data_IF_764553934784
#
_entry.id   IF_764553934784
#
_cell.length_a   1.000
_cell.length_b   1.000
_cell.length_c   1.000
_cell.angle_alpha   90.00
_cell.angle_beta   90.00
_cell.angle_gamma   90.00
#
_symmetry.space_group_name_H-M   'P 1'
#
loop_
_entity.id
_entity.type
_entity.pdbx_description
1 polymer ?
#
# COMPACT_ATOMS: atom_id res chain seq x y z
N UNK A 1 -1.41 2.12 0.52
CA UNK A 1 -0.60 3.34 0.01
C UNK A 1 0.40 4.06 0.67
N UNK A 2 0.40 3.45 2.04
CA UNK A 2 0.82 3.90 3.17
C UNK A 2 2.59 4.12 2.84
N UNK A 3 2.43 2.79 2.59
CA UNK A 3 4.12 1.67 1.75
C UNK A 3 4.51 2.79 1.34
N UNK A 4 4.40 3.28 0.05
CA UNK A 4 4.91 3.24 -1.07
C UNK A 4 5.25 5.32 -0.10
N UNK A 5 4.76 5.65 0.53
CA UNK A 5 5.34 7.28 1.27
C UNK A 5 5.85 6.99 2.67
N UNK A 6 5.81 5.53 3.02
CA UNK A 6 7.25 5.36 4.22
C UNK A 6 8.49 4.97 3.29
N UNK A 7 8.52 4.32 1.85
CA UNK A 7 9.57 4.22 1.43
C UNK A 7 10.15 5.35 0.77
N UNK A 8 9.26 6.47 0.59
CA UNK A 8 9.69 8.08 0.03
C UNK A 8 10.48 8.59 1.23
N UNK A 9 9.70 8.16 1.94
CA UNK A 9 10.57 8.86 3.72
C UNK A 9 12.25 8.34 4.01
N UNK A 10 11.90 7.20 3.51
CA UNK A 10 13.23 6.41 3.62
C UNK A 10 14.54 6.58 2.46
N UNK A 11 13.56 7.28 1.36
CA UNK A 11 15.12 7.39 0.21
C UNK A 11 14.55 7.10 -0.92
N UNK A 12 13.43 6.04 -0.84
CA UNK A 12 13.63 5.47 -2.11
C UNK A 12 13.14 6.40 -3.24
N UNK A 13 13.82 6.23 -4.56
CA UNK A 13 13.58 7.18 -5.17
C UNK A 13 12.56 6.54 -6.23
N UNK A 14 12.18 5.35 -6.52
CA UNK A 14 11.03 5.02 -7.16
C UNK A 14 9.66 5.22 -6.25
N UNK A 15 10.14 4.84 -5.19
CA UNK A 15 8.77 5.13 -4.16
C UNK A 15 8.52 7.31 -4.38
N UNK A 16 9.46 7.88 -4.01
CA UNK A 16 9.39 9.31 -4.69
C UNK A 16 8.52 9.60 -5.91
N UNK A 17 8.98 9.48 -6.68
CA UNK A 17 8.75 9.10 -8.36
C UNK A 17 7.17 8.73 -8.21
N UNK A 18 6.98 7.30 -7.26
CA UNK A 18 5.64 6.83 -7.24
C UNK A 18 4.44 7.90 -6.76
N UNK A 19 5.08 8.35 -5.80
CA UNK A 19 4.16 9.39 -4.88
C UNK A 19 4.01 10.53 -5.39
N UNK A 20 4.88 11.14 -6.45
CA UNK A 20 4.52 12.56 -7.03
C UNK A 20 3.74 12.82 -8.20
N UNK A 21 3.89 11.27 -8.98
CA UNK A 21 3.21 11.00 -9.87
C UNK A 21 1.72 10.51 -9.81
N UNK A 22 1.65 10.08 -8.75
CA UNK A 22 0.46 10.03 -8.12
C UNK A 22 -0.70 11.31 -7.61
N UNK A 23 -0.06 12.04 -7.11
CA UNK A 23 -0.08 13.88 -6.61
C UNK A 23 -0.62 14.28 -7.71
N UNK A 24 0.16 14.64 -8.86
CA UNK A 24 0.11 15.33 -10.07
C UNK A 24 -1.35 14.30 -11.59
N UNK A 25 -1.53 13.66 -11.35
CA UNK A 25 -2.61 12.81 -11.54
C UNK A 25 -4.10 12.85 -10.95
N UNK A 26 -3.59 13.14 -9.79
CA UNK A 26 -5.07 13.24 -8.60
C UNK A 26 -5.26 14.35 -8.56
N UNK A 27 -4.24 15.95 -9.06
CA UNK A 27 -4.76 17.43 -8.40
C UNK A 27 -4.08 17.19 -7.03
N UNK A 28 -3.46 16.26 -6.70
CA UNK A 28 -3.42 16.67 -4.73
C UNK A 28 -1.83 16.97 -4.29
N UNK A 29 -1.67 17.95 -5.05
CA UNK A 29 -0.36 18.57 -4.81
C UNK A 29 -0.09 19.21 -3.45
N UNK A 30 -1.21 19.85 -2.85
CA UNK A 30 -1.17 20.70 -1.62
C UNK A 30 -0.58 19.73 -0.34
N UNK A 31 -0.79 18.29 -0.67
CA UNK A 31 0.06 17.24 0.26
C UNK A 31 1.28 17.36 0.07
N UNK A 32 1.39 17.61 -1.19
CA UNK A 32 3.52 17.17 -0.84
C UNK A 32 3.75 18.64 -0.69
N UNK A 33 3.30 19.74 -1.20
CA UNK A 33 3.80 20.99 -1.50
C UNK A 33 3.93 21.76 -0.04
N UNK A 34 2.45 22.01 1.11
CA UNK A 34 2.01 22.37 1.45
C UNK A 34 1.87 21.99 3.17
N UNK A 35 1.49 20.15 2.59
CA UNK A 35 1.75 19.34 4.17
C UNK A 35 3.12 18.76 4.20
N UNK A 36 4.13 18.53 3.63
CA UNK A 36 5.39 17.69 3.64
C UNK A 36 6.36 18.74 3.32
N UNK A 37 6.09 19.96 2.82
CA UNK A 37 7.25 21.41 2.64
C UNK A 37 8.29 20.27 1.33
N UNK A 38 7.55 19.78 0.08
CA UNK A 38 8.12 19.15 -0.36
C UNK A 38 8.51 19.78 -1.77
N UNK A 39 9.98 20.40 -2.13
CA UNK A 39 9.62 21.65 -3.13
C UNK A 39 9.60 20.71 -4.67
N UNK A 40 8.63 21.07 -5.61
CA UNK A 40 8.49 20.48 -6.92
C UNK A 40 9.49 21.61 -7.72
N UNK A 41 10.05 22.53 -7.58
CA UNK A 41 11.25 23.36 -8.19
C UNK A 41 11.60 22.69 -9.35
N UNK A 42 12.84 21.56 -8.57
CA UNK A 42 13.39 20.73 -9.69
C UNK A 42 12.77 20.55 -10.48
N UNK A 43 11.68 19.82 -10.53
CA UNK A 43 10.64 18.69 -11.52
C UNK A 43 10.33 19.90 -12.44
N UNK A 44 9.52 20.85 -11.78
CA UNK A 44 9.21 22.22 -12.71
C UNK A 44 10.02 22.73 -13.86
N UNK A 45 11.49 23.16 -13.62
CA UNK A 45 12.34 23.76 -14.18
C UNK A 45 12.45 22.62 -15.31
N UNK A 46 12.69 21.54 -14.77
CA UNK A 46 12.98 20.34 -15.84
C UNK A 46 11.99 20.02 -16.75
N UNK A 47 10.75 19.48 -16.27
CA UNK A 47 9.80 19.54 -17.26
C UNK A 47 9.31 20.41 -18.63
N UNK A 48 9.48 22.07 -17.90
CA UNK A 48 9.13 23.17 -18.84
C UNK A 48 10.24 23.03 -19.60
N UNK A 49 11.52 22.44 -19.48
CA UNK A 49 12.88 22.67 -20.85
C UNK A 49 12.78 21.50 -21.80
N UNK A 50 13.07 20.50 -21.09
CA UNK A 50 12.38 19.28 -21.69
C UNK A 50 11.22 18.63 -22.44
N UNK A 51 10.07 19.44 -22.11
CA UNK A 51 9.34 18.83 -22.49
C UNK A 51 8.49 20.67 -23.19
N UNK A 52 9.36 21.25 -23.30
CA UNK A 52 8.18 22.36 -23.96
C UNK A 52 7.75 22.33 -24.93
N UNK A 53 7.85 21.75 -26.10
CA UNK A 53 6.99 21.26 -27.22
C UNK A 53 6.18 20.17 -27.17
N UNK A 54 6.18 19.32 -25.94
CA UNK A 54 5.47 18.97 -25.66
C UNK A 54 3.83 19.10 -25.23
N UNK A 55 2.39 18.97 -25.71
CA UNK A 55 1.38 19.00 -24.91
C UNK A 55 0.74 18.34 -23.84
N UNK A 56 1.57 16.91 -23.60
CA UNK A 56 1.60 16.38 -22.50
C UNK A 56 -0.35 15.74 -22.59
N UNK A 57 -1.07 15.88 -23.62
CA UNK A 57 -2.33 15.59 -23.04
C UNK A 57 -2.86 14.61 -22.37
N UNK A 58 -1.95 13.26 -22.86
CA UNK A 58 -2.53 12.18 -21.68
C UNK A 58 -2.36 12.11 -20.43
N UNK A 59 -1.65 13.07 -19.86
CA UNK A 59 -1.36 13.51 -18.61
C UNK A 59 -1.50 14.56 -17.71
N UNK A 60 -2.73 14.82 -18.30
CA UNK A 60 -3.74 15.91 -18.04
C UNK A 60 -4.40 15.45 -16.61
N UNK A 61 -4.71 15.83 -15.53
CA UNK A 61 -4.86 15.34 -14.13
C UNK A 61 -6.47 15.10 -14.22
N UNK A 62 -6.54 13.53 -13.63
CA UNK A 62 -8.15 13.75 -13.04
C UNK A 62 -9.46 14.65 -12.99
N UNK A 63 -8.88 14.93 -11.72
CA UNK A 63 -9.57 16.09 -10.94
C UNK A 63 -9.78 17.63 -11.22
N UNK A 64 -9.06 17.94 -12.47
CA UNK A 64 -8.96 19.33 -12.43
C UNK A 64 -10.40 19.77 -12.25
N UNK A 65 -11.54 19.30 -12.44
CA UNK A 65 -12.85 20.04 -12.11
C UNK A 65 -13.29 20.29 -11.43
N UNK A 66 -12.99 19.87 -10.21
CA UNK A 66 -13.42 21.03 -8.86
C UNK A 66 -12.63 21.69 -8.48
N UNK A 67 -11.52 22.48 -8.84
CA UNK A 67 -10.38 23.41 -8.33
C UNK A 67 -10.22 24.05 -9.45
N UNK A 68 -10.43 25.52 -9.28
CA UNK A 68 -10.14 26.57 -10.61
C UNK A 68 -8.50 26.01 -10.64
N UNK A 69 -8.01 25.42 -11.62
CA UNK A 69 -6.64 25.57 -12.30
C UNK A 69 -6.76 26.48 -13.11
N UNK A 70 -6.02 27.39 -13.82
CA UNK A 70 -5.84 27.86 -15.11
C UNK A 70 -5.00 26.83 -15.94
N UNK A 71 -5.73 27.16 -17.22
CA UNK A 71 -4.97 26.07 -18.24
C UNK A 71 -3.65 25.99 -18.60
N UNK A 72 -2.67 27.18 -18.59
CA UNK A 72 -1.54 27.17 -18.24
C UNK A 72 -0.73 26.20 -17.01
N UNK A 73 -1.15 26.44 -15.43
CA UNK A 73 -1.42 25.36 -14.53
C UNK A 73 -1.65 23.89 -14.87
N UNK A 74 -2.70 23.62 -15.59
CA UNK A 74 -2.76 22.31 -16.46
C UNK A 74 -2.05 21.79 -17.35
N UNK A 75 -1.58 22.61 -17.87
CA UNK A 75 -0.48 22.28 -18.95
C UNK A 75 0.77 21.84 -18.11
N UNK A 76 1.29 23.55 -17.32
CA UNK A 76 2.30 22.59 -16.46
C UNK A 76 2.30 21.30 -15.64
N UNK A 77 1.52 21.01 -14.74
CA UNK A 77 1.33 20.02 -14.25
C UNK A 77 1.03 18.59 -15.06
N UNK A 78 0.58 19.16 -16.44
CA UNK A 78 0.72 17.64 -17.50
C UNK A 78 2.46 17.32 -17.63
N UNK A 79 3.04 18.48 -17.75
CA UNK A 79 4.75 18.44 -18.71
C UNK A 79 5.69 17.48 -16.99
N UNK A 80 5.17 18.06 -15.95
CA UNK A 80 5.58 17.30 -14.64
C UNK A 80 5.31 15.99 -14.64
N UNK A 81 3.70 15.75 -14.83
CA UNK A 81 3.69 14.31 -14.64
C UNK A 81 4.04 13.49 -15.93
N UNK A 82 3.94 13.87 -17.04
CA UNK A 82 4.91 12.90 -18.32
C UNK A 82 6.13 12.73 -18.11
N UNK A 83 6.86 14.12 -17.28
CA UNK A 83 8.43 13.62 -16.83
C UNK A 83 8.42 12.60 -15.60
N UNK A 84 7.83 12.69 -14.64
CA UNK A 84 8.12 11.74 -13.63
C UNK A 84 7.47 10.42 -13.84
N UNK A 85 6.55 10.59 -14.30
CA UNK A 85 6.05 9.01 -15.14
C UNK A 85 7.52 8.40 -15.85
N UNK A 86 8.30 9.18 -16.62
CA UNK A 86 9.48 8.45 -17.39
C UNK A 86 10.55 8.10 -16.23
N UNK A 87 10.80 9.12 -15.69
CA UNK A 87 11.87 8.81 -14.48
C UNK A 87 11.47 8.22 -13.86
N UNK A 88 10.04 7.55 -13.59
CA UNK A 88 9.61 6.22 -12.21
C UNK A 88 9.94 4.72 -13.25
N UNK A 89 9.31 4.93 -14.33
CA UNK A 89 9.48 3.84 -15.03
C UNK A 89 11.22 3.64 -15.21
N UNK A 90 11.97 4.47 -15.73
CA UNK A 90 13.62 4.34 -15.51
C UNK A 90 13.93 3.65 -14.07
N UNK A 91 13.27 3.99 -12.60
CA UNK A 91 14.13 3.52 -11.96
C UNK A 91 13.70 2.57 -11.28
N UNK A 92 12.32 2.19 -11.52
CA UNK A 92 11.97 0.55 -11.37
C UNK A 92 12.29 -0.52 -11.94
N UNK A 93 12.92 0.16 -13.51
CA UNK A 93 13.12 -1.11 -13.83
C UNK A 93 15.00 -1.24 -13.61
N UNK A 94 15.45 -0.08 -13.34
CA UNK A 94 16.76 -0.66 -12.34
C UNK A 94 16.87 -1.09 -11.28
N UNK A 95 15.85 -1.38 -10.92
CA UNK A 95 15.16 -1.81 -8.95
C UNK A 95 15.14 -3.01 -9.94
N UNK A 96 13.99 -3.81 -10.56
CA UNK A 96 13.49 -4.50 -11.22
C UNK A 96 14.91 -5.67 -11.78
N UNK A 97 15.69 -4.76 -12.18
CA UNK A 97 17.23 -5.53 -12.92
C UNK A 97 18.30 -5.84 -11.98
N UNK A 98 18.28 -5.02 -10.45
CA UNK A 98 18.99 -5.58 -9.52
C UNK A 98 18.37 -6.70 -8.99
N UNK A 99 17.02 -6.55 -8.58
CA UNK A 99 16.13 -7.53 -8.02
C UNK A 99 15.20 -8.76 -8.76
N UNK A 100 16.67 -9.65 -9.16
CA UNK A 100 15.29 -10.86 -10.21
C UNK A 100 14.61 -11.20 -9.29
N UNK A 101 14.78 -11.85 -8.21
CA UNK A 101 13.82 -12.80 -7.48
C UNK A 101 12.32 -11.85 -7.01
N UNK A 102 12.52 -11.07 -7.70
CA UNK A 102 10.89 -9.94 -6.77
C UNK A 102 10.08 -10.41 -8.23
N UNK A 103 10.35 -11.57 -9.38
CA UNK A 103 9.81 -11.77 -10.26
C UNK A 103 8.93 -10.67 -11.10
N UNK A 104 9.33 -9.20 -10.96
CA UNK A 104 8.69 -8.27 -11.66
C UNK A 104 8.63 -7.74 -13.34
N UNK A 105 9.70 -9.01 -14.15
CA UNK A 105 10.52 -8.76 -15.14
C UNK A 105 9.75 -8.15 -16.71
N UNK A 106 8.36 -8.95 -16.30
CA UNK A 106 7.59 -8.44 -17.16
C UNK A 106 7.16 -7.24 -16.96
N UNK A 107 7.35 -5.98 -16.18
CA UNK A 107 7.12 -4.45 -16.11
C UNK A 107 8.48 -3.66 -16.91
N UNK A 108 9.39 -4.71 -16.98
CA UNK A 108 10.53 -4.17 -18.07
C UNK A 108 9.61 -3.97 -19.36
N UNK A 109 9.36 -2.57 -19.37
CA UNK A 109 8.91 -2.09 -20.85
C UNK A 109 9.41 -1.30 -21.69
N UNK A 110 10.28 -0.55 -20.98
CA UNK A 110 10.81 0.78 -22.10
C UNK A 110 11.73 0.20 -22.87
N UNK A 111 12.50 -1.18 -22.53
CA UNK A 111 13.09 -1.83 -23.86
C UNK A 111 12.45 -2.55 -24.96
N UNK A 112 11.38 -2.65 -24.50
CA UNK A 112 10.22 -3.63 -25.34
C UNK A 112 9.48 -2.44 -26.46
N UNK A 113 9.60 -1.01 -26.30
CA UNK A 113 9.35 0.12 -27.67
C UNK A 113 10.16 -0.23 -28.76
N UNK A 114 9.34 0.01 -29.73
CA UNK A 114 9.94 0.15 -31.27
C UNK A 114 9.69 1.89 -31.64
N UNK A 115 10.74 2.34 -31.23
CA UNK A 115 10.56 3.60 -31.32
C UNK A 115 10.47 4.18 -32.60
N UNK A 116 10.88 3.60 -33.48
CA UNK A 116 10.82 4.13 -34.85
C UNK A 116 9.59 3.92 -35.60
N UNK A 117 8.57 2.65 -35.46
CA UNK A 117 7.33 2.42 -35.32
C UNK A 117 6.27 3.13 -34.48
N UNK A 118 6.54 3.52 -33.15
CA UNK A 118 5.69 3.78 -32.37
C UNK A 118 4.66 3.07 -31.86
N UNK A 119 5.38 1.90 -31.31
CA UNK A 119 4.75 0.98 -30.86
C UNK A 119 5.44 -0.35 -29.61
N UNK A 120 4.52 -0.66 -28.92
CA UNK A 120 5.36 -1.81 -27.83
C UNK A 120 4.85 -3.63 -27.79
N UNK A 121 5.76 -3.71 -27.64
CA UNK A 121 5.48 -5.57 -27.14
C UNK A 121 4.99 -6.03 -26.09
N UNK A 122 4.00 -6.39 -25.55
CA UNK A 122 3.71 -6.62 -24.67
C UNK A 122 3.05 -8.49 -24.42
N UNK A 123 4.25 -9.14 -24.08
CA UNK A 123 3.99 -10.75 -24.27
C UNK A 123 4.35 -10.86 -25.64
N UNK A 124 3.24 -11.29 -26.46
CA UNK A 124 3.66 -11.80 -27.38
C UNK A 124 2.51 -10.87 -29.12
N UNK A 125 2.11 -9.83 -28.58
CA UNK A 125 1.02 -8.29 -28.70
C UNK A 125 1.66 -7.48 -28.87
N UNK A 126 1.42 -6.94 -30.30
CA UNK A 126 2.03 -5.47 -30.89
C UNK A 126 1.03 -4.93 -30.39
N UNK A 127 1.37 -3.62 -29.71
CA UNK A 127 0.49 -2.23 -29.26
C UNK A 127 0.88 -1.07 -29.58
N UNK A 128 -0.33 0.31 -30.79
CA UNK A 128 0.55 0.86 -31.07
C UNK A 128 0.29 2.19 -29.53
N UNK A 129 1.29 2.64 -29.50
CA UNK A 129 1.33 3.74 -28.49
C UNK A 129 0.62 5.16 -28.81
N UNK A 130 -0.34 5.74 -27.99
CA UNK A 130 -1.11 6.58 -28.05
C UNK A 130 -0.01 8.00 -27.69
N UNK A 131 0.96 7.36 -27.57
CA UNK A 131 1.99 9.18 -26.72
C UNK A 131 3.77 8.12 -27.17
N UNK A 132 4.35 9.03 -28.46
CA UNK A 132 5.68 8.54 -29.06
C UNK A 132 6.59 9.39 -28.45
N UNK A 133 6.57 10.87 -27.85
CA UNK A 133 7.60 11.32 -27.18
C UNK A 133 8.43 11.00 -25.98
N UNK A 134 9.60 10.64 -26.19
CA UNK A 134 10.32 10.30 -25.03
C UNK A 134 11.48 10.77 -25.16
N UNK A 135 11.20 12.09 -24.74
CA UNK A 135 13.17 13.04 -25.19
C UNK A 135 14.11 12.59 -24.04
N UNK A 136 14.02 11.93 -23.03
CA UNK A 136 15.48 11.71 -22.62
C UNK A 136 15.34 10.07 -22.36
N UNK A 137 14.79 9.06 -23.19
CA UNK A 137 15.09 7.56 -23.12
C UNK A 137 15.93 6.96 -24.48
N UNK A 138 17.00 6.98 -24.04
CA UNK A 138 18.07 6.12 -24.47
C UNK A 138 17.88 4.60 -24.94
N UNK A 139 17.33 4.83 -26.62
CA UNK A 139 16.87 3.06 -27.08
C UNK A 139 17.86 2.13 -26.30
N UNK A 140 18.77 2.08 -26.70
CA UNK A 140 20.11 1.55 -26.34
C UNK A 140 20.22 1.40 -25.12
N UNK A 141 20.08 2.58 -24.16
CA UNK A 141 19.92 2.42 -22.48
C UNK A 141 18.91 2.74 -21.67
N UNK A 142 17.41 1.94 -21.56
CA UNK A 142 15.96 2.73 -22.09
C UNK A 142 15.81 2.82 -20.87
N UNK A 143 16.89 2.14 -19.46
CA UNK A 143 16.20 2.82 -18.01
C UNK A 143 17.51 3.54 -17.36
N UNK A 144 18.23 4.15 -17.93
CA UNK A 144 19.54 5.16 -17.99
C UNK A 144 18.63 6.40 -17.75
N UNK A 145 19.42 7.21 -16.13
CA UNK A 145 18.64 8.39 -16.25
C UNK A 145 19.14 9.49 -16.92
N UNK A 146 18.74 9.95 -17.87
CA UNK A 146 19.71 11.45 -17.94
C UNK A 146 20.50 12.55 -17.04
N UNK A 147 21.07 13.23 -17.31
CA UNK A 147 21.97 14.17 -16.27
C UNK A 147 21.21 14.91 -15.48
N UNK A 148 19.68 15.52 -16.32
CA UNK A 148 18.78 16.54 -15.89
C UNK A 148 18.07 15.38 -14.78
N UNK A 149 17.76 14.10 -15.46
CA UNK A 149 16.92 12.91 -14.63
C UNK A 149 17.32 13.46 -13.50
N UNK A 150 18.44 13.01 -13.11
CA UNK A 150 19.56 12.52 -12.07
C UNK A 150 19.44 13.51 -10.48
N UNK A 151 19.41 15.07 -11.52
CA UNK A 151 20.10 16.02 -10.33
C UNK A 151 18.34 16.22 -9.69
N UNK A 152 17.63 16.28 -10.67
CA UNK A 152 15.91 15.66 -9.84
C UNK A 152 15.58 15.11 -9.49
N UNK A 153 15.94 13.71 -9.10
CA UNK A 153 15.67 12.84 -8.69
C UNK A 153 16.33 13.06 -7.20
N UNK A 154 17.67 13.22 -7.54
CA UNK A 154 18.75 13.94 -6.49
C UNK A 154 18.17 15.21 -5.17
N UNK A 155 17.65 15.96 -6.03
CA UNK A 155 17.17 17.13 -5.30
C UNK A 155 15.86 16.77 -4.87
N UNK A 156 14.82 15.99 -5.42
CA UNK A 156 13.65 15.60 -4.50
C UNK A 156 13.65 14.25 -3.39
N UNK A 157 14.99 13.41 -3.87
CA UNK A 157 15.16 12.50 -2.58
C UNK A 157 15.77 13.44 -1.45
N UNK A 158 16.67 14.69 -1.09
CA UNK A 158 17.15 15.46 -0.37
C UNK A 158 15.67 15.60 0.44
N UNK A 159 14.71 16.34 -0.57
CA UNK A 159 13.46 16.98 0.00
C UNK A 159 12.81 16.12 1.11
N UNK A 160 12.38 14.93 0.43
CA UNK A 160 11.78 14.13 0.96
C UNK A 160 12.63 13.53 2.46
N UNK A 161 13.64 13.25 2.39
CA UNK A 161 14.35 12.63 3.33
C UNK A 161 14.56 13.60 4.77
N UNK A 162 14.39 14.86 4.00
CA UNK A 162 14.90 16.10 5.54
C UNK A 162 13.31 16.96 5.85
N UNK A 163 11.89 16.43 5.05
CA UNK A 163 10.75 16.68 5.25
C UNK A 163 10.37 16.00 6.91
N UNK A 164 10.51 16.91 7.91
CA UNK A 164 10.34 16.93 9.38
C UNK A 164 9.32 16.66 9.41
N UNK A 165 7.99 16.77 8.77
CA UNK A 165 6.68 16.72 9.34
C UNK A 165 6.42 15.12 8.47
N UNK A 166 6.84 14.72 7.54
CA UNK A 166 6.51 13.43 7.20
C UNK A 166 7.59 12.36 7.65
N UNK A 167 8.55 12.89 7.92
CA UNK A 167 9.42 11.89 9.39
C UNK A 167 9.03 11.68 10.17
N UNK A 168 8.15 12.97 10.92
CA UNK A 168 7.40 12.27 12.28
C UNK A 168 6.20 11.71 12.07
N UNK A 169 5.36 11.69 10.75
CA UNK A 169 4.31 10.82 10.59
C UNK A 169 4.67 9.28 10.03
N UNK A 170 6.14 8.87 9.59
CA UNK A 170 6.41 7.96 9.56
C UNK A 170 6.87 7.22 10.17
N UNK A 171 7.27 7.50 11.41
CA UNK A 171 7.93 7.05 12.36
C UNK A 171 6.83 6.71 13.59
N UNK A 172 5.81 7.68 13.03
CA UNK A 172 4.48 7.15 13.97
C UNK A 172 3.81 5.70 13.97
N UNK A 173 3.73 5.53 12.11
CA UNK A 173 3.57 4.34 11.71
C UNK A 173 4.69 3.31 12.06
N UNK A 174 5.70 3.04 11.96
CA UNK A 174 6.51 2.16 12.32
C UNK A 174 6.64 1.90 13.83
N UNK A 175 5.86 2.73 14.72
CA UNK A 175 6.56 2.98 15.87
C UNK A 175 4.63 2.14 16.50
N UNK A 176 3.57 2.22 15.50
CA UNK A 176 2.30 1.59 16.12
C UNK A 176 1.49 0.47 14.88
N UNK A 177 2.03 0.74 13.45
CA UNK A 177 2.06 -0.19 12.87
C UNK A 177 2.85 -1.73 12.71
N UNK A 178 2.34 -2.45 12.06
CA UNK A 178 2.98 -3.54 11.64
C UNK A 178 2.43 -3.96 9.93
N UNK A 179 2.70 -5.20 9.75
CA UNK A 179 2.55 -5.77 8.30
C UNK A 179 1.06 -6.99 8.29
N UNK A 180 0.93 -7.20 10.20
CA UNK A 180 -0.13 -7.95 10.49
C UNK A 180 0.08 -8.02 12.46
N UNK A 181 -1.45 -7.82 12.82
CA UNK A 181 -1.57 -7.77 14.13
C UNK A 181 -2.58 -8.99 14.84
N UNK A 182 -2.13 -9.51 15.77
CA UNK A 182 -2.77 -10.14 16.21
C UNK A 182 -3.11 -9.69 17.74
N UNK A 183 -4.11 -9.73 17.76
CA UNK A 183 -5.14 -8.51 19.14
C UNK A 183 -6.46 -9.53 19.61
N UNK A 184 -6.31 -9.96 20.76
CA UNK A 184 -7.54 -10.53 21.45
C UNK A 184 -8.44 -11.26 20.63
N UNK A 185 -7.21 -12.31 19.81
CA UNK A 185 -7.56 -13.77 19.00
C UNK A 185 -8.42 -13.02 17.89
N UNK A 186 -7.97 -11.75 17.31
CA UNK A 186 -8.34 -11.23 16.56
C UNK A 186 -6.61 -11.28 15.45
N UNK A 187 -6.97 -11.75 14.25
CA UNK A 187 -5.57 -11.33 13.55
C UNK A 187 -6.50 -10.79 12.30
N UNK A 188 -5.65 -9.03 12.36
CA UNK A 188 -5.28 -8.30 11.53
C UNK A 188 -4.44 -8.09 10.60
N UNK A 189 -5.15 -7.92 9.15
CA UNK A 189 -4.26 -7.58 8.25
C UNK A 189 -4.54 -6.90 6.99
N UNK A 190 -3.80 -6.03 6.34
CA UNK A 190 -4.65 -4.83 5.28
C UNK A 190 -4.99 -5.63 4.03
N UNK A 191 -3.99 -5.91 3.12
CA UNK A 191 -4.22 -6.55 1.73
C UNK A 191 -5.10 -8.47 1.87
N UNK A 192 -3.54 -8.98 1.68
CA UNK A 192 -4.10 -10.26 1.41
C UNK A 192 -2.89 -11.18 1.86
N UNK A 193 -3.25 -12.69 1.79
CA UNK A 193 -2.05 -13.57 2.05
C UNK A 193 -1.77 -14.02 0.90
N UNK A 194 -0.27 -14.22 0.81
CA UNK A 194 -0.37 -14.75 -0.83
C UNK A 194 -0.54 -16.13 -0.63
N UNK A 195 -0.97 -16.46 -1.63
CA UNK A 195 -1.54 -17.24 -2.52
C UNK A 195 -1.13 -18.52 -3.55
N UNK A 196 -0.55 -19.78 -4.28
CA UNK A 196 -0.72 -20.60 -4.97
C UNK A 196 -2.21 -20.20 -5.88
N UNK A 197 -2.65 -20.22 -6.97
CA UNK A 197 -3.46 -20.71 -8.10
C UNK A 197 -4.33 -21.47 -7.57
N UNK A 198 -3.98 -22.73 -6.64
CA UNK A 198 -4.66 -24.00 -5.81
C UNK A 198 -5.38 -23.71 -4.76
N UNK A 199 -4.97 -22.41 -4.28
CA UNK A 199 -5.40 -21.67 -2.88
C UNK A 199 -4.40 -22.12 -1.66
N UNK A 200 -3.24 -22.87 -1.63
CA UNK A 200 -2.42 -23.07 -1.12
C UNK A 200 -1.54 -22.00 -0.60
N UNK A 201 -0.48 -21.91 0.25
CA UNK A 201 0.14 -20.88 0.75
C UNK A 201 1.42 -20.98 0.29
N UNK A 202 1.52 -19.64 -0.95
CA UNK A 202 2.77 -19.42 -1.56
C UNK A 202 4.42 -19.48 -0.49
N UNK A 203 4.89 -19.93 -1.38
CA UNK A 203 6.45 -20.04 -0.90
C UNK A 203 7.26 -18.70 -2.01
N UNK A 204 8.01 -17.57 -0.97
CA UNK A 204 8.55 -16.68 -1.60
C UNK A 204 10.10 -16.92 -1.52
N UNK A 205 10.93 -16.96 -2.93
CA UNK A 205 12.31 -16.76 -2.16
C UNK A 205 12.71 -15.29 -2.65
N UNK A 206 13.61 -15.41 -1.05
CA UNK A 206 14.31 -13.65 -0.86
C UNK A 206 15.58 -13.93 -0.41
N UNK A 207 16.58 -13.14 -1.25
CA UNK A 207 17.83 -13.26 -0.19
C UNK A 207 18.47 -15.17 -0.84
N UNK A 208 18.04 -15.96 -1.25
CA UNK A 208 18.31 -17.08 -1.37
C UNK A 208 17.36 -17.60 -0.57
N UNK A 209 16.71 -17.40 0.57
CA UNK A 209 15.73 -18.42 1.68
C UNK A 209 14.74 -18.34 0.97
N UNK A 210 13.88 -19.54 1.35
CA UNK A 210 12.51 -19.50 1.44
C UNK A 210 11.48 -19.15 2.37
N UNK A 211 10.34 -18.19 2.38
CA UNK A 211 9.37 -17.68 3.34
C UNK A 211 8.16 -17.94 3.10
N UNK A 212 7.73 -18.46 3.95
CA UNK A 212 5.96 -19.29 3.38
C UNK A 212 5.08 -18.15 4.36
N UNK A 213 4.26 -17.63 3.61
CA UNK A 213 2.90 -16.79 4.58
C UNK A 213 3.71 -16.34 5.34
N UNK A 214 3.19 -16.21 6.85
CA UNK A 214 3.72 -15.61 7.84
C UNK A 214 4.76 -15.48 7.98
N UNK A 215 5.67 -15.96 7.96
CA UNK A 215 7.34 -15.69 7.67
C UNK A 215 7.71 -14.97 6.41
N UNK A 216 6.81 -14.68 5.45
CA UNK A 216 6.97 -14.06 4.65
C UNK A 216 6.56 -12.32 5.02
N UNK A 217 5.47 -12.09 5.42
CA UNK A 217 4.91 -10.86 6.18
C UNK A 217 5.65 -10.66 7.20
N UNK A 218 6.41 -11.58 8.15
CA UNK A 218 7.50 -10.79 9.09
C UNK A 218 9.21 -10.06 8.35
N UNK A 219 9.35 -11.12 7.32
CA UNK A 219 10.91 -10.71 6.71
C UNK A 219 10.06 -9.22 5.93
N UNK A 220 9.32 -9.03 5.05
CA UNK A 220 8.70 -8.20 5.06
C UNK A 220 8.75 -6.81 5.86
N UNK A 221 8.17 -7.13 7.15
CA UNK A 221 8.08 -5.82 8.07
C UNK A 221 9.72 -5.72 8.41
N UNK A 222 10.80 -6.98 8.43
CA UNK A 222 12.16 -6.52 9.05
C UNK A 222 12.70 -5.74 7.57
N UNK A 223 12.14 -6.20 6.73
CA UNK A 223 13.07 -5.42 5.42
C UNK A 223 12.48 -3.92 4.93
N UNK A 224 10.94 -3.62 5.64
CA UNK A 224 10.49 -2.20 5.38
C UNK A 224 11.01 -1.30 6.69
N UNK A 225 11.63 -1.78 7.58
CA UNK A 225 12.28 -1.67 8.99
C UNK A 225 13.38 -0.99 8.45
N UNK A 226 14.24 -2.25 8.31
CA UNK A 226 15.34 -2.22 7.42
C UNK A 226 15.93 -1.24 6.49
N UNK A 227 14.58 -0.44 5.63
CA UNK A 227 14.48 0.42 4.65
C UNK A 227 14.20 2.14 5.20
N UNK A 228 13.87 1.78 6.45
CA UNK A 228 14.12 3.17 7.25
C UNK A 228 15.47 3.40 8.22
N UNK A 229 15.50 2.21 8.72
CA UNK A 229 16.48 2.67 10.22
C UNK A 229 17.79 2.54 9.60
N UNK A 230 17.74 1.58 8.74
CA UNK A 230 19.76 1.06 7.90
C UNK A 230 20.09 2.68 7.92
N UNK A 231 21.68 2.77 8.10
CA UNK A 231 22.69 3.78 7.24
C UNK A 231 22.28 3.79 5.51
N UNK A 232 22.35 4.84 5.67
CA UNK A 232 22.50 5.29 3.75
C UNK A 232 23.57 4.63 3.64
N UNK A 233 23.54 4.33 2.09
CA UNK A 233 24.35 3.87 1.21
C UNK A 233 25.30 2.18 1.73
N UNK A 234 24.50 1.43 2.67
CA UNK A 234 24.58 0.28 2.67
C UNK A 234 24.24 -0.53 2.04
N UNK A 235 24.72 -1.81 1.07
CA UNK A 235 23.49 -2.91 0.66
C UNK A 235 22.25 -2.73 1.37
N UNK A 236 22.17 -3.25 2.94
CA UNK A 236 21.34 -3.32 3.90
C UNK A 236 19.70 -2.55 3.63
N UNK A 237 20.31 -1.12 3.73
CA UNK A 237 19.70 -0.09 3.00
C UNK A 237 18.82 -0.47 2.12
N UNK A 238 19.82 -0.59 1.00
CA UNK A 238 18.82 -0.76 -0.91
C UNK A 238 18.42 -2.03 -0.38
N UNK A 239 18.60 -2.82 -0.02
CA UNK A 239 17.44 -3.88 0.05
C UNK A 239 16.19 -4.01 0.58
N UNK A 240 16.10 -2.86 1.26
CA UNK A 240 14.95 -2.43 2.20
C UNK A 240 14.32 -1.30 1.56
N UNK A 241 15.28 -0.55 0.87
CA UNK A 241 14.61 0.26 -0.50
C UNK A 241 13.86 -0.22 -1.18
N UNK A 242 14.42 -1.31 -1.88
CA UNK A 242 13.49 -2.31 -2.81
C UNK A 242 12.42 -2.95 -2.57
N UNK A 243 12.44 -3.43 -1.50
CA UNK A 243 11.29 -3.87 -0.50
C UNK A 243 9.92 -3.28 -0.35
N UNK A 244 10.33 -1.71 -0.44
CA UNK A 244 9.29 -0.64 -0.28
C UNK A 244 8.55 -1.07 -1.59
N UNK A 245 9.43 -1.02 -2.72
CA UNK A 245 8.48 -0.22 -3.89
C UNK A 245 7.97 -2.04 -4.58
N UNK A 246 8.52 -3.27 -4.20
CA UNK A 246 8.19 -4.96 -3.96
C UNK A 246 6.81 -4.66 -3.36
N UNK A 247 6.84 -4.21 -2.38
CA UNK A 247 5.54 -4.11 -1.49
C UNK A 247 4.07 -2.87 -1.97
N UNK A 248 4.32 -2.42 -2.81
CA UNK A 248 3.51 -1.43 -3.38
C UNK A 248 2.85 -1.97 -4.62
N UNK A 249 3.61 -2.49 -5.21
CA UNK A 249 3.19 -3.19 -6.94
C UNK A 249 3.95 -4.80 -7.40
N UNK A 250 4.47 -5.57 -6.37
CA UNK A 250 4.69 -7.02 -6.95
C UNK A 250 3.84 -8.07 -6.51
N UNK A 251 3.72 -8.87 -7.18
CA UNK A 251 2.41 -9.61 -7.54
C UNK A 251 2.14 -10.52 -6.44
N UNK A 252 2.91 -10.70 -6.06
CA UNK A 252 3.17 -11.55 -4.53
C UNK A 252 3.52 -10.49 -3.33
N UNK A 253 2.84 -9.69 -3.29
CA UNK A 253 2.77 -8.24 -1.95
C UNK A 253 1.58 -8.61 -1.36
N UNK A 254 1.96 -8.86 -0.16
CA UNK A 254 0.35 -8.90 0.91
C UNK A 254 -0.11 -7.78 1.09
N UNK A 255 0.42 -6.59 0.38
CA UNK A 255 -1.01 -4.95 0.67
C UNK A 255 -1.17 -4.62 -0.98
N UNK A 256 0.11 -5.43 -1.88
CA UNK A 256 -1.06 -5.35 -3.49
C UNK A 256 -1.76 -6.01 -3.89
N UNK A 257 -2.17 -7.35 -3.84
CA UNK A 257 -3.17 -7.93 -4.06
C UNK A 257 -3.41 -8.08 -5.68
N UNK A 258 -2.77 -7.86 -6.34
CA UNK A 258 -3.13 -8.06 -7.68
C UNK A 258 -1.86 -8.65 -8.49
N UNK A 259 -1.62 -9.33 -9.87
CA UNK A 259 -0.93 -9.68 -10.89
C UNK A 259 0.24 -8.96 -11.38
N UNK A 260 -0.20 -7.77 -11.46
CA UNK A 260 0.54 -6.16 -11.94
C UNK A 260 0.14 -5.06 -11.66
N UNK A 261 0.67 -4.28 -11.72
CA UNK A 261 0.48 -2.44 -12.34
C UNK A 261 0.85 -1.96 -13.33
N UNK A 262 -0.59 -1.77 -13.58
CA UNK A 262 -0.78 -1.96 -15.07
C UNK A 262 -0.50 0.04 -15.65
N UNK A 263 0.26 0.52 -15.01
CA UNK A 263 0.61 2.13 -15.18
C UNK A 263 0.82 2.58 -16.20
N UNK A 264 1.73 1.62 -17.21
CA UNK A 264 1.90 1.98 -18.21
C UNK A 264 1.38 1.79 -19.42
N UNK A 265 0.78 0.70 -19.10
CA UNK A 265 -0.33 0.17 -20.30
C UNK A 265 -1.39 1.60 -19.90
N UNK A 266 -2.00 2.32 -18.87
CA UNK A 266 -2.86 3.18 -19.09
C UNK A 266 -2.65 4.35 -19.64
N UNK A 267 -1.27 4.43 -19.49
CA UNK A 267 -0.77 5.85 -20.03
C UNK A 267 -0.42 5.95 -21.62
N UNK A 268 -0.07 4.81 -22.25
CA UNK A 268 0.47 4.68 -23.05
C UNK A 268 -0.13 3.97 -24.09
N UNK A 269 -1.23 3.36 -23.71
CA UNK A 269 -1.81 2.29 -24.87
C UNK A 269 -3.48 2.51 -24.81
N UNK A 270 -4.74 2.71 -25.69
CA UNK A 270 -5.58 3.30 -25.91
C UNK A 270 -6.28 1.67 -25.71
N UNK A 271 -6.17 0.61 -26.16
CA UNK A 271 -6.28 -0.68 -25.39
C UNK A 271 -7.22 -1.08 -24.00
N UNK A 272 -8.02 -0.53 -23.73
CA UNK A 272 -8.83 -0.79 -22.38
C UNK A 272 -8.03 -2.71 -21.76
N UNK A 273 -8.21 -3.44 -22.63
CA UNK A 273 -7.85 -4.58 -22.41
C UNK A 273 -6.49 -5.08 -21.86
N UNK A 274 -5.72 -3.94 -21.92
CA UNK A 274 -4.39 -4.02 -21.48
C UNK A 274 -4.74 -3.55 -20.00
N UNK A 275 -5.03 -3.03 -19.93
CA UNK A 275 -5.11 -2.39 -18.65
C UNK A 275 -6.27 -2.92 -17.04
N UNK A 276 -6.15 -4.21 -17.46
CA UNK A 276 -6.92 -5.33 -16.22
C UNK A 276 -5.96 -5.65 -15.59
N UNK A 277 -6.03 -5.75 -14.05
CA UNK A 277 -4.98 -6.13 -13.29
C UNK A 277 -6.17 -7.14 -12.37
N UNK A 278 -5.68 -8.03 -12.57
CA UNK A 278 -6.47 -9.33 -11.98
C UNK A 278 -6.15 -9.47 -10.94
N UNK A 279 -6.61 -9.89 -9.78
CA UNK A 279 -6.85 -9.81 -8.55
C UNK A 279 -5.83 -11.69 -8.19
N UNK A 280 -5.11 -11.90 -7.08
CA UNK A 280 -4.82 -12.65 -6.66
C UNK A 280 -5.55 -13.44 -5.84
N UNK A 281 -5.07 -15.01 -5.91
CA UNK A 281 -5.65 -16.01 -5.93
C UNK A 281 -6.02 -15.98 -4.29
N UNK A 282 -5.65 -14.84 -3.83
CA UNK A 282 -6.09 -14.88 -1.86
C UNK A 282 -7.96 -14.57 -2.41
N UNK A 283 -8.05 -13.72 -3.43
CA UNK A 283 -9.43 -13.05 -3.27
C UNK A 283 -10.29 -13.90 -4.21
N UNK A 284 -10.05 -15.01 -4.47
CA UNK A 284 -10.99 -16.43 -4.62
C UNK A 284 -11.11 -17.33 -3.31
N UNK A 285 -10.32 -17.47 -2.80
CA UNK A 285 -10.02 -18.72 -1.64
C UNK A 285 -10.59 -18.41 -0.36
N UNK A 286 -10.62 -16.39 -0.46
CA UNK A 286 -10.59 -15.90 0.92
C UNK A 286 -12.12 -15.50 2.03
N UNK A 287 -13.14 -16.08 0.80
CA UNK A 287 -14.33 -16.55 1.19
C UNK A 287 -15.19 -17.49 1.55
N UNK A 288 -13.85 -19.22 1.51
CA UNK A 288 -14.02 -20.41 2.24
C UNK A 288 -13.79 -20.20 3.51
N UNK A 289 -14.42 -21.25 3.88
CA UNK A 289 -14.09 -21.49 6.15
C UNK A 289 -12.53 -22.12 6.10
N UNK A 290 -12.34 -23.03 5.53
CA UNK A 290 -11.37 -23.86 5.14
C UNK A 290 -9.96 -22.72 5.36
N UNK A 291 -10.17 -22.08 4.35
CA UNK A 291 -8.72 -20.91 3.70
C UNK A 291 -8.75 -20.06 5.12
N UNK A 292 -9.94 -19.94 5.85
CA UNK A 292 -10.01 -19.00 6.66
C UNK A 292 -8.96 -19.72 7.96
N UNK A 293 -9.65 -21.26 7.91
CA UNK A 293 -8.96 -21.80 9.19
C UNK A 293 -7.28 -21.98 8.89
N UNK A 294 -7.08 -22.47 7.27
CA UNK A 294 -5.84 -22.46 7.56
C UNK A 294 -5.07 -21.04 7.75
N UNK A 295 -5.28 -19.86 7.24
CA UNK A 295 -4.88 -19.15 7.90
C UNK A 295 -4.65 -18.45 9.00
N UNK A 296 -5.61 -18.60 10.13
CA UNK A 296 -5.78 -18.47 11.14
C UNK A 296 -5.09 -19.61 11.97
N UNK A 297 -4.52 -20.93 11.87
CA UNK A 297 -3.65 -21.63 12.34
C UNK A 297 -2.09 -21.36 12.01
N UNK A 298 -1.91 -20.46 10.68
CA UNK A 298 -0.89 -20.35 10.07
C UNK A 298 -0.51 -19.15 11.33
N UNK A 299 -0.85 -18.33 11.81
CA UNK A 299 -0.61 -16.99 12.56
C UNK A 299 -0.81 -17.44 14.11
N UNK A 300 -1.16 -18.93 14.62
CA UNK A 300 -1.22 -19.64 15.96
C UNK A 300 -2.51 -19.76 16.24
N UNK A 301 -3.34 -18.92 15.83
CA UNK A 301 -4.87 -19.07 16.46
C UNK A 301 -5.39 -20.35 16.35
N UNK A 302 -6.69 -19.96 16.93
CA UNK A 302 -7.70 -21.06 17.56
C UNK A 302 -9.07 -20.94 16.35
N UNK A 303 -8.91 -21.54 14.92
CA UNK A 303 -9.90 -21.30 14.01
C UNK A 303 -11.60 -21.07 14.56
N UNK A 304 -11.96 -21.85 15.80
CA UNK A 304 -13.05 -22.13 16.08
C UNK A 304 -13.76 -20.91 17.14
N UNK A 305 -12.21 -19.53 17.56
CA UNK A 305 -12.70 -18.49 18.28
C UNK A 305 -12.22 -17.58 17.67
N UNK A 306 -11.16 -17.59 16.79
CA UNK A 306 -10.63 -16.58 16.33
C UNK A 306 -11.22 -15.69 14.87
N UNK A 307 -11.23 -14.95 14.37
CA UNK A 307 -11.55 -13.46 13.62
C UNK A 307 -10.66 -13.32 12.40
N UNK A 308 -10.70 -13.18 11.56
CA UNK A 308 -9.69 -12.59 10.63
C UNK A 308 -10.77 -10.97 10.43
N UNK A 309 -9.82 -10.15 10.78
CA UNK A 309 -10.38 -8.56 10.08
C UNK A 309 -9.53 -7.98 9.05
N UNK A 310 -10.16 -7.65 7.79
CA UNK A 310 -9.30 -7.57 6.53
C UNK A 310 -9.87 -6.35 5.95
N UNK A 311 -9.27 -5.52 5.21
CA UNK A 311 -9.77 -4.54 4.41
C UNK A 311 -9.12 -4.28 3.15
N UNK A 312 -8.62 -3.36 2.16
CA UNK A 312 -8.00 -3.16 0.91
C UNK A 312 -9.13 -3.05 -0.15
N UNK A 313 -10.32 -4.09 -0.18
CA UNK A 313 -11.08 -4.17 -1.29
C UNK A 313 -12.27 -3.59 -0.70
N UNK A 314 -13.01 -3.07 -1.55
CA UNK A 314 -13.95 -2.20 -1.22
C UNK A 314 -15.17 -3.24 -1.10
N UNK A 315 -15.56 -3.23 -0.44
CA UNK A 315 -17.40 -4.08 -0.19
C UNK A 315 -18.41 -3.63 -0.79
N UNK A 316 -18.55 -4.98 -2.15
CA UNK A 316 -19.85 -3.87 -3.04
C UNK A 316 -20.84 -4.24 -2.63
N UNK A 317 -21.75 -3.47 -1.85
CA UNK A 317 -23.11 -3.61 -0.61
C UNK A 317 -24.50 -3.59 -1.93
N UNK A 318 -24.31 -2.73 -3.03
CA UNK A 318 -25.25 -2.52 -4.13
C UNK A 318 -25.27 -3.86 -4.98
N UNK A 319 -23.88 -4.75 -4.71
CA UNK A 319 -24.40 -5.78 -5.50
C UNK A 319 -24.57 -6.98 -5.15
N UNK A 320 -24.78 -6.91 -3.32
CA UNK A 320 -25.12 -8.25 -2.71
C UNK A 320 -24.17 -8.60 -2.00
N UNK A 321 -22.84 -7.96 -2.47
CA UNK A 321 -21.72 -8.83 -1.44
C UNK A 321 -21.72 -8.17 -0.11
N UNK A 322 -21.78 -9.11 0.80
CA UNK A 322 -21.40 -9.06 2.24
C UNK A 322 -20.13 -9.02 3.06
N UNK A 323 -19.98 -7.97 3.54
CA UNK A 323 -19.00 -7.88 4.62
C UNK A 323 -18.34 -8.90 5.54
N UNK A 324 -19.04 -9.89 5.64
CA UNK A 324 -19.01 -11.10 6.25
C UNK A 324 -19.01 -12.16 5.75
N UNK A 325 -17.52 -12.66 5.87
CA UNK A 325 -17.13 -14.02 4.65
C UNK A 325 -16.45 -15.31 5.32
N UNK A 326 -16.86 -16.52 4.60
CA UNK A 326 -15.69 -17.70 5.69
C UNK A 326 -16.48 -17.85 6.77
N UNK A 327 -17.94 -18.27 6.88
CA UNK A 327 -18.86 -18.00 7.85
C UNK A 327 -19.22 -18.13 9.08
N UNK A 328 -18.55 -16.60 8.56
CA UNK A 328 -18.35 -15.77 9.90
C UNK A 328 -17.21 -15.03 10.69
N UNK A 329 -15.57 -15.88 9.98
CA UNK A 329 -14.41 -16.02 10.34
C UNK A 329 -13.85 -14.88 9.84
N UNK A 330 -14.22 -14.59 8.42
CA UNK A 330 -13.37 -13.26 7.89
C UNK A 330 -14.33 -12.00 7.79
N UNK A 331 -13.75 -10.94 8.21
CA UNK A 331 -14.57 -9.83 8.43
C UNK A 331 -13.87 -8.74 7.44
N UNK A 332 -14.54 -8.05 6.44
CA UNK A 332 -13.84 -7.00 5.84
C UNK A 332 -14.19 -5.69 6.07
N UNK A 333 -13.80 -4.75 6.31
CA UNK A 333 -13.72 -3.66 7.03
C UNK A 333 -13.23 -2.82 5.82
N UNK A 334 -14.12 -1.84 5.18
CA UNK A 334 -13.35 -0.93 4.52
C UNK A 334 -14.41 0.51 4.75
N UNK A 335 -13.36 1.35 4.47
CA UNK A 335 -13.29 2.88 4.52
C UNK A 335 -13.89 3.76 3.58
N UNK A 336 -15.83 3.76 3.36
CA UNK A 336 -16.87 4.19 2.44
C UNK A 336 -16.45 5.68 2.33
N UNK A 337 -15.53 6.78 2.96
CA UNK A 337 -15.62 7.62 3.19
C UNK A 337 -15.13 8.46 1.85
N UNK A 338 -14.51 7.81 0.97
CA UNK A 338 -13.87 8.18 0.03
C UNK A 338 -15.19 8.79 -1.66
N UNK A 339 -14.81 9.80 -1.48
CA UNK A 339 -16.13 9.95 -2.86
C UNK A 339 -15.99 9.24 -4.39
N UNK A 340 -14.79 9.21 -4.48
CA UNK A 340 -14.78 7.48 -5.72
C UNK A 340 -15.04 6.67 -5.42
N UNK A 341 -15.39 6.13 -4.30
CA UNK A 341 -15.59 4.58 -3.86
C UNK A 341 -17.20 4.53 -3.60
N UNK A 342 -17.52 5.37 -2.88
CA UNK A 342 -19.45 5.95 -2.49
C UNK A 342 -20.01 5.36 -3.73
N UNK A 343 -20.01 5.91 -4.78
CA UNK A 343 -21.48 4.95 -6.03
C UNK A 343 -20.52 3.13 -6.00
N UNK A 344 -20.02 2.77 -5.96
CA UNK A 344 -19.23 1.25 -5.68
C UNK A 344 -19.80 0.33 -4.41
N UNK A 345 -19.87 0.95 -3.26
CA UNK A 345 -20.18 0.39 -2.47
C UNK A 345 -21.49 0.42 -2.09
N UNK A 346 -21.77 1.82 -1.75
CA UNK A 346 -23.99 1.88 -1.35
C UNK A 346 -23.74 2.89 0.24
N UNK A 347 -22.67 2.61 0.63
CA UNK A 347 -22.47 2.41 2.41
C UNK A 347 -21.04 3.70 2.29
N UNK A 348 -21.43 4.79 3.36
CA UNK A 348 -20.05 5.31 4.39
C UNK A 348 -18.82 4.26 4.99
N UNK A 349 -19.22 2.84 4.10
CA UNK A 349 -18.45 1.79 5.23
C UNK A 349 -18.53 1.41 6.27
N UNK A 350 -17.46 0.66 6.90
CA UNK A 350 -18.42 -0.64 8.52
C UNK A 350 -17.53 0.12 9.44
N UNK A 351 -17.36 0.26 10.40
CA UNK A 351 -17.35 0.21 12.08
C UNK A 351 -17.24 -0.91 12.52
N UNK A 352 -16.20 -1.94 12.93
CA UNK A 352 -16.29 -2.65 13.49
C UNK A 352 -16.02 -2.60 15.21
N UNK A 353 -16.67 -2.80 16.25
CA UNK A 353 -16.69 -2.74 17.50
C UNK A 353 -16.06 -4.39 18.32
N UNK A 354 -15.38 -4.10 19.05
CA UNK A 354 -14.89 -5.08 20.04
C UNK A 354 -15.45 -4.52 21.36
N UNK A 355 -15.76 -5.20 22.19
CA UNK A 355 -16.34 -5.33 24.04
C UNK A 355 -16.40 -5.89 24.48
N UNK A 356 -16.43 -5.82 25.41
CA UNK A 356 -16.86 -7.14 26.46
C UNK A 356 -18.07 -8.20 26.71
N UNK A 357 -18.87 -7.66 25.83
CA UNK A 357 -20.07 -8.37 25.55
C UNK A 357 -20.32 -9.02 24.49
N UNK A 358 -18.63 -8.79 23.16
CA UNK A 358 -18.47 -9.12 21.94
C UNK A 358 -18.13 -8.65 20.53
N UNK A 359 -18.19 -8.79 19.69
CA UNK A 359 -18.46 -8.12 18.15
C UNK A 359 -19.56 -7.48 17.79
N UNK A 360 -19.41 -6.28 17.20
CA UNK A 360 -20.46 -5.98 16.44
C UNK A 360 -19.85 -5.29 15.19
N UNK A 361 -20.51 -5.05 14.23
CA UNK A 361 -20.29 -4.20 12.63
C UNK A 361 -21.84 -3.93 12.74
N UNK A 362 -21.23 -2.44 12.58
CA UNK A 362 -21.70 -1.09 12.40
C UNK A 362 -21.74 -0.81 10.61
N UNK A 363 -22.97 -0.39 10.65
CA UNK A 363 -22.77 0.09 8.66
C UNK A 363 -23.29 1.60 8.96
N UNK A 364 -22.78 2.28 8.31
CA UNK A 364 -22.55 3.54 7.98
C UNK A 364 -23.27 4.01 6.25
N UNK A 365 -25.10 5.08 7.11
CA UNK A 365 -25.25 5.41 5.51
C UNK A 365 -24.26 6.83 4.82
N UNK A 366 -23.81 7.09 3.96
CA UNK A 366 -22.94 7.85 3.01
C UNK A 366 -23.68 9.51 3.54
N UNK A 367 -22.95 10.23 3.48
CA UNK A 367 -23.31 11.30 4.25
C UNK A 367 -22.90 12.60 2.52
N UNK A 368 -23.92 12.97 2.21
CA UNK A 368 -23.98 13.42 0.62
C UNK A 368 -23.35 14.92 1.05
N UNK A 369 -24.44 15.90 1.86
CA UNK A 369 -24.29 17.16 1.90
C UNK A 369 -24.26 17.88 3.25
N UNK A 370 -24.14 19.04 3.92
CA UNK A 370 -24.82 19.44 4.94
C UNK A 370 -26.22 19.87 4.80
N UNK A 371 -26.37 20.74 3.12
CA UNK A 371 -27.49 21.23 2.76
C UNK A 371 -28.67 20.20 2.55
N UNK A 372 -28.10 18.49 2.00
CA UNK A 372 -29.04 17.95 1.60
C UNK A 372 -29.83 17.14 3.27
N UNK A 373 -28.95 17.30 4.24
CA UNK A 373 -29.00 16.47 5.32
C UNK A 373 -30.08 17.55 6.00
N UNK A 374 -30.31 18.59 6.09
CA UNK A 374 -30.94 19.87 6.43
C UNK A 374 -32.27 19.58 6.22
N UNK A 375 -32.26 19.63 4.67
CA UNK A 375 -33.47 19.65 3.78
C UNK A 375 -34.35 18.45 3.57
N UNK A 376 -33.90 17.35 4.09
CA UNK A 376 -34.25 15.86 3.96
C UNK A 376 -34.49 15.26 5.71
N UNK A 377 -34.10 16.47 6.39
CA UNK A 377 -34.03 15.76 7.83
C UNK A 377 -33.17 14.53 8.14
N UNK A 378 -32.28 14.37 7.53
CA UNK A 378 -31.39 12.98 7.61
C UNK A 378 -30.53 12.97 8.61
N UNK A 379 -30.95 12.23 9.47
CA UNK A 379 -30.06 11.40 10.53
C UNK A 379 -29.40 10.13 10.32
N UNK A 380 -27.98 10.13 11.04
CA UNK A 380 -26.75 9.21 10.61
C UNK A 380 -27.54 7.48 11.18
N UNK A 381 -27.92 7.37 10.18
CA UNK A 381 -28.89 5.53 10.50
C UNK A 381 -27.29 4.71 10.73
N UNK A 382 -27.29 4.06 11.73
CA UNK A 382 -26.50 3.24 11.62
C UNK A 382 -27.02 1.77 12.13
N UNK A 383 -26.62 1.26 11.22
CA UNK A 383 -27.01 -0.24 11.62
C UNK A 383 -26.39 -1.17 12.25
N UNK A 384 -27.02 -2.30 13.07
CA UNK A 384 -25.76 -2.51 13.96
C UNK A 384 -26.31 -4.25 14.19
N UNK A 385 -25.36 -5.15 13.36
CA UNK A 385 -25.14 -6.43 13.31
C UNK A 385 -24.40 -6.97 14.15
N UNK A 386 -24.56 -7.94 15.11
CA UNK A 386 -24.18 -8.17 15.89
C UNK A 386 -23.45 -10.12 15.48
N UNK A 387 -22.12 -9.53 15.59
CA UNK A 387 -21.49 -11.08 15.17
C UNK A 387 -21.36 -12.20 16.07
N UNK A 388 -20.65 -11.62 17.15
CA UNK A 388 -20.49 -12.90 18.31
C UNK A 388 -20.89 -11.89 19.74
N UNK A 389 -21.29 -12.65 19.99
CA UNK A 389 -22.25 -12.44 21.66
C UNK A 389 -21.02 -13.66 22.68
N UNK A 390 -20.22 -12.81 23.53
CA UNK A 390 -19.49 -13.76 24.65
C UNK A 390 -20.62 -14.40 25.55
N UNK A 391 -20.43 -15.50 25.81
CA UNK A 391 -21.20 -16.27 26.64
C UNK A 391 -21.11 -15.65 28.40
N UNK A 392 -19.86 -15.07 28.43
CA UNK A 392 -19.92 -14.14 29.88
C UNK A 392 -18.76 -13.19 29.78
N UNK A 393 -19.35 -11.95 30.55
CA UNK A 393 -18.34 -10.49 30.20
C UNK A 393 -16.88 -11.27 30.25
N UNK A 394 -16.40 -10.12 29.04
CA UNK A 394 -14.50 -10.42 29.47
C UNK A 394 -14.35 -9.71 30.16
N UNK A 395 -13.01 -9.88 30.89
CA UNK A 395 -12.46 -8.84 31.93
C UNK A 395 -10.75 -8.85 31.09
N UNK A 396 -10.62 -7.56 32.39
CA UNK A 396 -9.02 -7.01 31.44
C UNK A 396 -7.85 -8.60 31.56
N UNK A 397 -8.44 -9.20 32.27
CA UNK A 397 -7.33 -10.43 32.61
C UNK A 397 -7.45 -11.70 31.20
N UNK A 398 -8.88 -11.47 30.54
CA UNK A 398 -9.09 -12.02 29.47
C UNK A 398 -8.26 -11.49 28.44
N UNK A 399 -8.31 -10.49 28.26
CA UNK A 399 -7.34 -9.93 27.04
C UNK A 399 -5.76 -9.91 27.01
N UNK A 400 -5.06 -9.72 25.67
CA UNK A 400 -3.95 -9.97 25.65
C UNK A 400 -3.25 -9.19 26.73
N UNK A 401 -3.63 -8.09 27.03
CA UNK A 401 -3.09 -6.78 27.90
C UNK A 401 -2.98 -7.63 29.40
N UNK A 402 -4.07 -8.62 30.02
CA UNK A 402 -4.44 -8.83 31.43
C UNK A 402 -3.32 -10.28 31.32
N UNK A 403 -3.25 -10.69 30.18
CA UNK A 403 -2.26 -12.00 30.11
C UNK A 403 -0.49 -11.60 30.38
N UNK A 404 -0.38 -10.36 29.58
CA UNK A 404 0.79 -9.33 29.52
C UNK A 404 1.40 -9.42 31.45
N UNK A 405 0.17 -8.60 31.74
CA UNK A 405 0.35 -8.20 33.02
C UNK A 405 0.34 -8.97 34.58
N UNK A 406 -0.73 -10.31 33.82
CA UNK A 406 -0.19 -11.63 34.56
C UNK A 406 1.05 -12.36 34.46
N UNK A 407 2.06 -12.43 33.54
CA UNK A 407 3.20 -13.02 33.40
C UNK A 407 3.97 -11.87 33.96
N UNK A 408 4.31 -10.83 33.89
CA UNK A 408 4.54 -9.44 34.25
C UNK A 408 5.07 -10.02 36.57
N UNK A 409 3.74 -10.32 36.84
CA UNK A 409 3.08 -10.29 38.25
C UNK A 409 4.27 -11.54 38.22
N UNK A 410 4.09 -12.37 37.43
CA UNK A 410 4.80 -13.85 37.75
C UNK A 410 6.50 -13.45 37.94
N UNK A 411 6.54 -12.82 36.81
CA UNK A 411 7.89 -12.88 36.64
C UNK A 411 9.08 -11.55 37.82
N UNK A 412 8.20 -10.70 38.14
CA UNK A 412 8.64 -9.90 39.32
C UNK A 412 8.56 -11.09 41.13
N UNK A 413 7.16 -11.83 40.76
CA UNK A 413 7.11 -12.61 42.14
C UNK A 413 8.27 -13.79 42.09
N UNK A 414 8.89 -14.18 40.58
CA UNK A 414 10.47 -15.23 40.44
C UNK A 414 11.29 -14.07 41.47
N UNK A 415 11.41 -12.94 40.50
CA UNK A 415 12.58 -11.74 40.99
C UNK A 415 12.53 -11.96 42.46
N UNK A 416 11.69 -11.85 43.07
CA UNK A 416 11.64 -11.15 44.71
C UNK A 416 12.03 -12.63 45.51
N UNK A 417 11.73 -13.38 44.87
CA UNK A 417 11.92 -15.04 45.24
C UNK A 417 13.11 -15.23 45.62
N UNK A 418 14.04 -14.91 44.35
CA UNK A 418 15.38 -15.12 43.91
C UNK A 418 16.45 -14.02 44.51
N UNK A 419 16.08 -13.28 45.37
CA UNK A 419 16.14 -11.97 46.15
C UNK A 419 16.48 -12.46 47.17
N UNK A 420 15.37 -13.62 47.97
CA UNK A 420 15.23 -13.84 49.32
C UNK A 420 16.05 -15.13 49.44
N UNK A 421 16.16 -15.79 48.58
CA UNK A 421 16.69 -16.93 48.59
C UNK A 421 18.15 -16.61 48.20
N UNK A 422 18.54 -15.34 48.05
CA UNK A 422 19.92 -14.79 47.86
C UNK A 422 20.76 -15.63 46.18
N UNK A 423 19.90 -15.68 45.54
CA UNK A 423 20.33 -16.17 44.08
C UNK A 423 20.80 -14.51 43.45
N UNK A 424 19.85 -14.05 43.43
CA UNK A 424 20.68 -12.85 42.90
C UNK A 424 20.85 -11.57 44.27
N UNK A 425 22.17 -11.01 44.19
CA UNK A 425 22.58 -9.86 45.19
C UNK A 425 22.21 -8.73 45.09
N UNK A 426 21.54 -8.04 45.59
CA UNK A 426 20.95 -7.19 45.63
C UNK A 426 22.49 -5.70 45.83
N UNK A 427 22.60 -5.34 44.34
CA UNK A 427 23.64 -4.43 44.25
C UNK A 427 23.48 -2.82 45.08
N UNK A 428 24.15 -3.01 46.28
CA UNK A 428 23.67 -1.69 47.17
C UNK A 428 24.49 -0.17 46.41
#
# INVERSE_FOLDING_TARGET
HDIVWMGAAAGSEACITNVIRIGLRYSNMTTLEDGYAISMLPLVTFALNTYADDPCLNFRPKYSMEKEYTEYEISLMSKMHKAITIIQLKLEGQLIMRQPEFEMQDRLLLDKIDYDEGTVCLKDQKYKLNDTAFPTVDPNNPYELSEGEKDVVERLKLSFINSERLQEHVRFLYSKGSMYLVFNNNLLYHGCIVMDEDGTFSTINLGGKAYRTKAFMDEAERLARQAYFSTEGTPQKQDGLDMMLYLWSGAKSPIFGKDKMSTFERYFIDDASTHTETKNAYYIYRDQEETADRILAEFGLDPKTAHILNGHVPVKVKKGESPIKAGGKLIVIDGGFSKAYQKQTGIAGYTLVYNSFGLLLASHDPFESSQKAIEEELDIRSETIILERNQRRLRIKDADKGKNIECEIEELQMLLEAYRAGIIKEVT
#
